data_IF_044814918828
#
_entry.id   IF_044814918828
#
_cell.length_a   1.000
_cell.length_b   1.000
_cell.length_c   1.000
_cell.angle_alpha   90.00
_cell.angle_beta   90.00
_cell.angle_gamma   90.00
#
_symmetry.space_group_name_H-M   'P 1'
#
loop_
_entity.id
_entity.type
_entity.pdbx_description
1 polymer ?
#
# COMPACT_ATOMS: atom_id res chain seq x y z
N UNK A 1 12.71 -9.05 16.41
CA UNK A 1 13.19 -8.09 17.43
C UNK A 1 12.78 -8.18 19.17
N UNK A 2 11.69 -8.04 18.79
CA UNK A 2 10.84 -8.10 20.19
C UNK A 2 11.46 -9.37 21.08
N UNK A 3 11.67 -10.42 20.94
CA UNK A 3 12.38 -11.89 21.71
C UNK A 3 13.46 -11.32 21.82
N UNK A 4 14.28 -10.06 21.10
CA UNK A 4 15.88 -10.04 21.82
C UNK A 4 15.72 -9.13 22.52
N UNK A 5 14.97 -8.05 22.78
CA UNK A 5 14.45 -6.95 23.71
C UNK A 5 13.96 -8.01 25.16
N UNK A 6 13.18 -8.92 25.32
CA UNK A 6 12.49 -9.56 25.87
C UNK A 6 13.64 -10.08 26.54
N UNK A 7 14.34 -10.82 25.91
CA UNK A 7 15.46 -11.56 26.96
C UNK A 7 16.47 -10.60 27.22
N UNK A 8 17.41 -9.63 26.73
CA UNK A 8 17.82 -8.62 27.27
C UNK A 8 17.47 -8.13 28.68
N UNK A 9 15.81 -7.57 28.52
CA UNK A 9 15.55 -6.76 29.78
C UNK A 9 15.32 -7.69 30.74
N UNK A 10 14.74 -9.10 30.81
CA UNK A 10 14.40 -10.24 31.97
C UNK A 10 15.81 -10.47 32.59
N UNK A 11 17.05 -10.65 31.60
CA UNK A 11 18.52 -10.85 32.36
C UNK A 11 18.96 -9.70 32.88
N UNK A 12 18.20 -8.74 33.14
CA UNK A 12 18.67 -7.49 33.68
C UNK A 12 17.93 -7.73 35.24
N UNK A 13 16.55 -7.58 34.73
CA UNK A 13 15.53 -7.75 36.06
C UNK A 13 14.53 -9.34 36.19
N UNK A 14 15.96 -9.70 36.64
CA UNK A 14 15.75 -11.28 37.73
C UNK A 14 14.55 -12.08 36.88
N UNK A 15 14.15 -12.12 35.50
CA UNK A 15 13.11 -13.01 34.74
C UNK A 15 11.33 -12.69 35.17
N UNK A 16 11.22 -11.47 35.82
CA UNK A 16 9.83 -11.47 36.01
C UNK A 16 9.35 -10.43 35.03
N UNK A 17 8.84 -11.22 33.80
CA UNK A 17 8.46 -10.93 32.59
C UNK A 17 7.17 -11.57 32.48
N UNK A 18 6.30 -11.03 32.19
CA UNK A 18 4.48 -11.58 31.84
C UNK A 18 4.28 -10.67 30.74
N UNK A 19 3.96 -11.78 29.05
CA UNK A 19 2.98 -11.13 28.03
C UNK A 19 1.74 -11.13 28.71
N UNK A 20 1.02 -10.07 28.79
CA UNK A 20 -0.13 -10.00 29.19
C UNK A 20 -1.10 -10.03 27.69
N UNK A 21 -1.90 -10.88 27.52
CA UNK A 21 -3.02 -10.80 26.16
C UNK A 21 -4.24 -9.19 26.61
N UNK A 22 -3.74 -8.78 25.47
CA UNK A 22 -4.65 -6.74 25.75
C UNK A 22 -5.66 -6.99 24.43
N UNK A 23 -6.00 -7.39 23.46
CA UNK A 23 -6.50 -7.07 22.38
C UNK A 23 -5.97 -7.72 21.33
N UNK A 24 -7.20 -8.11 20.46
CA UNK A 24 -7.24 -8.92 19.13
C UNK A 24 -7.70 -7.82 17.99
N UNK A 25 -7.70 -8.10 16.66
CA UNK A 25 -8.40 -7.74 16.01
C UNK A 25 -8.42 -8.91 14.74
N UNK A 26 -9.64 -9.36 14.10
CA UNK A 26 -9.71 -10.40 13.57
C UNK A 26 -9.72 -10.25 12.08
N UNK A 27 -8.98 -10.36 10.90
CA UNK A 27 -9.13 -10.43 9.62
C UNK A 27 -9.33 -11.63 8.97
N UNK A 28 -10.27 -12.01 8.56
CA UNK A 28 -11.54 -12.95 8.25
C UNK A 28 -10.66 -13.80 7.00
N UNK A 29 -9.29 -13.24 6.34
CA UNK A 29 -9.09 -14.24 5.14
C UNK A 29 -7.18 -14.86 5.68
N UNK A 30 -6.99 -15.83 6.06
CA UNK A 30 -6.44 -16.74 6.42
C UNK A 30 -6.42 -18.37 5.75
N UNK A 31 -5.72 -19.04 5.12
CA UNK A 31 -4.25 -18.18 4.34
C UNK A 31 -4.53 -17.55 2.97
N UNK A 32 -3.63 -16.50 3.24
CA UNK A 32 -3.28 -15.60 1.94
C UNK A 32 -2.71 -16.45 0.62
N UNK A 33 -3.79 -16.45 0.19
CA UNK A 33 -3.45 -17.47 -1.48
C UNK A 33 -1.97 -16.89 -2.13
N UNK A 34 -2.76 -15.73 -2.75
CA UNK A 34 -1.44 -15.23 -3.67
C UNK A 34 -0.38 -13.96 -2.82
N UNK A 35 0.67 -13.82 -2.89
CA UNK A 35 1.67 -12.46 -2.08
C UNK A 35 0.75 -11.03 -2.70
N UNK A 36 0.39 -10.97 -4.04
CA UNK A 36 -0.46 -9.74 -4.20
C UNK A 36 -1.65 -9.34 -3.70
N UNK A 37 -2.13 -10.17 -2.64
CA UNK A 37 -3.48 -10.10 -1.79
C UNK A 37 -3.32 -9.63 -0.71
N UNK A 38 -1.58 -9.44 -0.67
CA UNK A 38 -1.05 -8.91 0.91
C UNK A 38 -1.61 -7.70 0.83
N UNK A 39 -2.23 -7.67 1.71
CA UNK A 39 -2.49 -6.15 3.10
C UNK A 39 -1.82 -5.49 3.04
N UNK A 40 -0.95 -4.35 3.84
CA UNK A 40 -0.02 -3.36 4.02
C UNK A 40 -0.13 -3.66 5.53
N UNK A 41 1.01 -3.91 6.40
CA UNK A 41 1.14 -3.94 7.57
C UNK A 41 0.59 -2.56 8.18
N UNK A 42 -0.33 -2.96 9.31
CA UNK A 42 -0.53 -1.71 10.79
C UNK A 42 0.18 -1.31 10.61
N UNK A 43 -0.37 0.76 10.88
CA UNK A 43 0.14 1.69 11.27
C UNK A 43 -0.03 1.94 12.59
N UNK A 44 1.25 2.19 13.84
CA UNK A 44 0.50 2.52 14.67
C UNK A 44 1.20 4.50 14.64
N UNK A 45 0.18 5.49 15.05
CA UNK A 45 0.27 6.73 14.92
C UNK A 45 -0.68 7.14 16.13
N UNK A 46 -0.02 8.50 16.83
CA UNK A 46 -1.08 9.54 17.23
C UNK A 46 -1.49 10.47 15.96
N UNK A 47 -3.02 10.33 15.77
CA UNK A 47 -3.40 10.69 14.65
C UNK A 47 -3.80 12.04 14.55
N UNK A 48 -4.31 12.44 15.93
CA UNK A 48 -4.88 13.64 16.58
C UNK A 48 -4.13 14.84 17.23
N UNK A 49 -2.88 13.84 17.68
CA UNK A 49 -1.82 14.72 18.27
C UNK A 49 -2.30 15.08 19.90
N UNK A 50 -3.23 13.73 20.49
CA UNK A 50 -3.46 13.78 21.93
C UNK A 50 -2.99 13.39 22.70
N UNK A 51 -1.56 12.52 22.42
CA UNK A 51 -0.49 11.35 22.78
C UNK A 51 -0.78 10.39 22.96
N UNK A 52 -2.37 9.65 22.47
CA UNK A 52 -2.60 8.39 22.20
C UNK A 52 -2.11 7.89 20.87
N UNK A 53 -1.62 6.69 21.11
CA UNK A 53 -1.68 6.13 19.32
C UNK A 53 -2.82 5.01 19.52
N UNK A 54 -3.39 5.48 17.82
CA UNK A 54 -4.15 4.85 17.43
C UNK A 54 -3.61 3.68 16.42
N UNK A 55 -4.28 2.45 16.13
CA UNK A 55 -3.66 1.35 14.93
C UNK A 55 -4.25 1.63 13.88
N UNK A 56 -3.65 1.66 13.01
CA UNK A 56 -4.40 2.10 11.27
C UNK A 56 -4.27 0.63 10.58
N UNK A 57 -5.29 0.10 9.87
CA UNK A 57 -5.31 -1.27 9.05
C UNK A 57 -5.94 -1.34 7.99
N UNK A 58 -5.57 -1.90 7.01
CA UNK A 58 -6.30 -1.69 5.35
C UNK A 58 -7.36 -3.25 5.78
N UNK A 59 -8.31 -3.32 4.97
CA UNK A 59 -8.80 -4.22 5.01
C UNK A 59 -9.44 -4.91 3.54
N UNK A 60 -10.03 -6.16 3.64
CA UNK A 60 -9.66 -6.83 1.59
C UNK A 60 -11.31 -6.12 1.26
N UNK A 61 -12.02 -5.76 1.92
CA UNK A 61 -13.38 -4.88 1.09
C UNK A 61 -12.97 -3.41 1.29
N UNK A 62 -11.72 -3.21 0.91
CA UNK A 62 -11.21 -1.85 -0.16
C UNK A 62 -11.08 -0.52 1.69
N UNK A 63 -11.44 -0.93 2.75
CA UNK A 63 -11.59 0.06 3.48
C UNK A 63 -10.42 0.33 4.46
N UNK A 64 -10.03 1.88 4.95
CA UNK A 64 -8.82 1.83 6.03
C UNK A 64 -9.66 1.81 7.56
N UNK A 65 -9.66 0.97 8.67
CA UNK A 65 -10.28 1.46 9.74
C UNK A 65 -8.80 1.73 10.67
N UNK A 66 -9.97 2.79 11.46
CA UNK A 66 -9.19 3.25 13.10
C UNK A 66 -9.07 2.77 14.12
N UNK A 67 -8.73 1.98 15.23
CA UNK A 67 -9.00 1.34 16.15
C UNK A 67 -8.05 2.17 17.29
N UNK A 68 -8.62 2.11 18.35
CA UNK A 68 -8.16 2.02 19.83
C UNK A 68 -7.92 1.13 20.61
N UNK A 69 -6.59 0.53 20.64
CA UNK A 69 -6.14 0.02 21.59
C UNK A 69 -6.45 -0.21 22.82
N UNK A 70 -7.29 -1.09 23.73
CA UNK A 70 -7.80 -0.86 24.84
C UNK A 70 -6.98 -1.18 25.99
N UNK A 71 -6.89 -0.70 26.96
CA UNK A 71 -5.85 -0.32 27.78
C UNK A 71 -6.82 -0.97 29.18
N UNK A 72 -7.58 -1.57 28.72
CA UNK A 72 -8.28 -2.30 30.42
C UNK A 72 -7.37 -3.24 30.95
N UNK A 73 -7.26 -3.44 32.03
CA UNK A 73 -6.94 -4.71 32.47
C UNK A 73 -8.02 -5.69 32.52
N UNK A 74 -7.59 -7.08 31.42
CA UNK A 74 -8.21 -7.58 31.13
C UNK A 74 -7.95 -8.85 32.25
N UNK A 75 -8.84 -8.93 33.42
CA UNK A 75 -8.17 -10.12 34.41
C UNK A 75 -8.89 -11.88 33.67
N UNK A 76 -9.63 -11.11 31.80
CA UNK A 76 -10.15 -12.40 31.21
C UNK A 76 -9.83 -12.25 29.58
N UNK A 77 -8.72 -12.21 29.42
CA UNK A 77 -8.14 -12.48 28.33
C UNK A 77 -7.74 -11.59 26.97
N UNK A 78 -8.15 -11.80 25.65
CA UNK A 78 -8.39 -11.15 24.88
C UNK A 78 -9.86 -10.33 24.70
N UNK A 79 -9.51 -8.75 24.18
CA UNK A 79 -10.49 -8.08 24.07
C UNK A 79 -10.52 -7.73 22.68
N UNK A 80 -11.96 -7.45 22.05
CA UNK A 80 -11.82 -7.08 20.52
C UNK A 80 -11.37 -5.63 20.82
N UNK A 81 -10.74 -4.90 19.52
CA UNK A 81 -10.29 -3.18 19.54
C UNK A 81 -11.59 -2.77 19.36
N UNK A 82 -12.01 -1.56 19.43
CA UNK A 82 -12.85 -0.30 18.86
C UNK A 82 -12.45 -0.30 18.38
N UNK A 83 -12.89 -0.17 17.24
CA UNK A 83 -13.29 0.63 16.07
C UNK A 83 -13.29 2.38 16.06
N UNK A 84 -12.59 3.35 15.94
CA UNK A 84 -13.15 4.54 16.05
C UNK A 84 -13.84 5.44 14.57
N UNK A 85 -13.36 4.91 13.36
CA UNK A 85 -13.02 5.38 12.21
C UNK A 85 -12.97 4.42 11.20
N UNK A 86 -13.95 4.51 10.25
CA UNK A 86 -13.68 3.71 8.71
C UNK A 86 -13.83 4.74 7.66
N UNK A 87 -13.22 4.51 6.91
CA UNK A 87 -13.40 4.77 5.37
C UNK A 87 -13.32 4.02 4.31
N UNK A 88 -13.95 3.70 3.28
CA UNK A 88 -13.57 3.06 2.10
C UNK A 88 -12.91 3.99 0.49
N UNK A 89 -12.16 3.23 0.34
CA UNK A 89 -11.31 3.66 -0.68
C UNK A 89 -11.50 3.39 -1.91
N UNK A 90 -13.30 2.83 -2.06
CA UNK A 90 -13.98 3.05 -2.90
C UNK A 90 -14.41 4.18 -3.69
N UNK A 91 -14.62 4.36 -5.30
CA UNK A 91 -15.12 5.51 -5.51
C UNK A 91 -16.55 5.94 -5.10
N UNK A 92 -17.20 6.72 -4.96
CA UNK A 92 -18.32 7.24 -4.07
C UNK A 92 -19.44 7.10 -5.22
N UNK A 93 -19.41 6.75 -6.62
CA UNK A 93 -19.94 6.49 -7.38
C UNK A 93 -20.02 4.69 -8.30
N UNK A 94 -18.59 4.01 -7.83
CA UNK A 94 -18.88 2.69 -8.33
C UNK A 94 -18.04 1.54 -7.45
N UNK A 95 -19.19 1.35 -7.56
CA UNK A 95 -18.97 -0.19 -6.77
C UNK A 95 -18.40 -1.06 -6.74
N UNK A 96 -16.83 -1.27 -7.97
CA UNK A 96 -16.53 -1.89 -8.30
C UNK A 96 -14.71 -1.63 -7.67
N UNK A 97 -14.33 -2.69 -6.68
CA UNK A 97 -13.15 -2.99 -6.03
C UNK A 97 -11.89 -3.26 -6.56
N UNK A 98 -12.20 -3.35 -7.87
CA UNK A 98 -10.90 -3.68 -8.93
C UNK A 98 -10.09 -2.40 -8.76
N UNK A 99 -8.76 -2.62 -8.14
CA UNK A 99 -7.66 -1.73 -8.20
C UNK A 99 -7.83 -0.58 -6.58
N UNK A 100 -8.90 -0.87 -5.97
CA UNK A 100 -9.01 -0.01 -4.83
C UNK A 100 -8.13 -0.75 -3.66
N UNK A 101 -7.89 -2.01 -3.75
CA UNK A 101 -6.96 -2.44 -2.47
C UNK A 101 -6.02 -1.41 -1.98
N UNK A 102 -5.66 -1.82 -1.01
CA UNK A 102 -4.34 -1.24 -0.26
C UNK A 102 -3.50 -2.16 -0.52
N UNK A 103 -1.94 -1.48 -0.89
CA UNK A 103 -0.81 -2.31 -1.12
C UNK A 103 0.09 -1.30 -0.13
N UNK A 104 -0.21 -0.19 -0.18
CA UNK A 104 0.98 0.55 1.18
C UNK A 104 0.67 1.38 1.85
N UNK A 105 0.99 1.86 2.71
CA UNK A 105 -0.20 2.50 3.39
C UNK A 105 1.14 3.64 4.33
N UNK A 106 1.19 4.70 4.50
CA UNK A 106 2.11 5.40 6.17
C UNK A 106 1.65 6.23 6.55
N UNK A 107 1.78 7.19 7.43
CA UNK A 107 1.35 8.30 8.46
C UNK A 107 2.12 8.70 9.00
N UNK A 108 1.98 10.81 8.93
CA UNK A 108 3.13 11.57 8.82
C UNK A 108 2.47 12.79 9.12
N UNK A 109 3.42 13.62 8.67
CA UNK A 109 2.88 15.32 9.88
C UNK A 109 3.18 16.03 8.15
N UNK A 110 2.62 16.49 7.81
CA UNK A 110 2.74 17.68 6.54
C UNK A 110 2.26 19.30 7.22
N UNK A 111 1.67 19.57 7.70
CA UNK A 111 2.07 20.80 9.05
C UNK A 111 3.34 21.17 9.57
N UNK A 112 3.58 22.04 9.49
CA UNK A 112 4.49 22.55 10.54
C UNK A 112 4.22 23.01 11.74
N UNK A 113 4.78 22.76 12.74
CA UNK A 113 4.59 22.49 14.25
C UNK A 113 4.49 24.19 14.42
N UNK A 114 3.42 24.31 15.37
CA UNK A 114 2.96 25.49 15.52
C UNK A 114 2.69 25.70 16.95
N UNK A 115 3.28 26.63 17.93
CA UNK A 115 2.78 26.50 19.10
C UNK A 115 1.41 26.72 19.92
N UNK A 116 1.86 25.61 20.40
CA UNK A 116 -0.48 25.32 20.76
C UNK A 116 -1.47 24.97 20.43
N UNK A 117 -0.80 24.15 19.07
CA UNK A 117 -1.78 23.40 18.16
C UNK A 117 -0.96 21.96 17.74
N UNK A 118 -1.87 21.38 18.51
CA UNK A 118 -1.87 19.80 18.70
C UNK A 118 -1.18 19.20 16.89
N UNK A 119 -0.02 18.37 16.61
CA UNK A 119 0.21 17.76 15.66
C UNK A 119 -0.47 16.01 15.11
N UNK A 120 -0.95 16.97 14.35
CA UNK A 120 -1.73 15.93 13.34
C UNK A 120 -1.37 15.34 12.28
N UNK A 121 -1.41 14.28 12.40
CA UNK A 121 -0.92 13.11 11.09
C UNK A 121 -2.07 13.07 10.18
N UNK A 122 -1.26 12.68 9.06
CA UNK A 122 -2.43 12.69 7.72
C UNK A 122 -1.91 11.42 7.03
N UNK A 123 -2.89 10.40 6.71
CA UNK A 123 -2.39 8.91 6.24
C UNK A 123 -2.49 9.00 4.97
N UNK A 124 -1.32 8.77 4.03
CA UNK A 124 -1.10 8.42 2.49
C UNK A 124 -1.66 7.12 2.13
N UNK A 125 -2.44 6.54 1.31
CA UNK A 125 -2.35 5.24 0.78
C UNK A 125 -2.39 4.98 -0.40
N UNK A 126 -1.63 3.89 -0.98
CA UNK A 126 -1.70 3.59 -2.41
C UNK A 126 -2.66 2.32 -2.76
N UNK A 127 -3.20 2.58 -3.94
CA UNK A 127 -4.27 1.17 -4.14
C UNK A 127 -3.17 0.57 -5.42
N UNK A 128 -3.88 -0.74 -5.76
CA UNK A 128 -3.12 -1.50 -6.21
C UNK A 128 -3.69 -1.11 -7.85
N UNK A 129 -4.50 -0.02 -8.23
CA UNK A 129 -4.91 0.75 -8.99
C UNK A 129 -4.36 1.55 -9.15
N UNK A 130 -2.75 1.82 -8.44
CA UNK A 130 -1.95 3.13 -8.88
C UNK A 130 -2.53 4.32 -8.18
N UNK A 131 -3.48 4.46 -7.24
CA UNK A 131 -4.27 5.57 -6.84
C UNK A 131 -3.54 5.95 -5.43
N UNK A 132 -3.34 7.80 -5.40
CA UNK A 132 -2.52 7.89 -4.26
C UNK A 132 -3.52 8.78 -3.80
N UNK A 133 -3.94 8.16 -2.48
CA UNK A 133 -5.30 8.99 -1.63
C UNK A 133 -4.35 9.87 -0.31
N UNK A 134 -5.05 10.52 0.46
CA UNK A 134 -4.14 11.41 1.45
C UNK A 134 -5.79 11.60 2.41
N UNK A 135 -5.54 11.48 3.10
CA UNK A 135 -7.00 11.22 4.36
C UNK A 135 -5.93 12.17 5.68
N UNK A 136 -7.19 12.84 6.25
CA UNK A 136 -6.41 13.64 7.64
C UNK A 136 -6.87 12.74 8.71
N UNK A 137 -6.60 13.22 10.06
CA UNK A 137 -6.74 12.62 11.15
C UNK A 137 -7.55 12.14 11.61
N UNK A 138 -9.21 12.34 10.92
CA UNK A 138 -10.77 11.79 11.17
C UNK A 138 -10.54 11.42 9.88
N UNK A 139 -10.24 10.58 8.93
CA UNK A 139 -10.51 9.80 7.75
C UNK A 139 -11.10 10.45 6.42
N UNK A 140 -10.93 11.90 6.60
CA UNK A 140 -11.31 12.63 5.68
C UNK A 140 -10.55 12.88 4.45
N UNK A 141 -10.78 12.36 2.91
CA UNK A 141 -10.16 12.30 2.12
C UNK A 141 -9.85 13.87 1.82
N UNK A 142 -8.10 14.29 2.11
CA UNK A 142 -8.12 15.52 1.68
C UNK A 142 -7.69 15.27 -0.24
N UNK A 143 -7.15 14.73 -0.40
CA UNK A 143 -7.05 14.65 -2.55
C UNK A 143 -6.45 13.14 -2.76
N UNK A 144 -6.80 12.88 -3.76
CA UNK A 144 -6.83 11.82 -4.51
C UNK A 144 -5.95 11.96 -5.84
N UNK A 145 -4.74 11.16 -6.47
CA UNK A 145 -4.10 11.57 -7.83
C UNK A 145 -4.21 9.65 -8.24
N UNK A 146 -5.40 9.41 -9.34
CA UNK A 146 -4.94 8.47 -10.09
C UNK A 146 -3.63 8.36 -11.19
N UNK A 147 -2.69 7.76 -11.00
CA UNK A 147 -1.43 7.38 -11.17
C UNK A 147 -1.38 6.26 -13.00
N UNK A 148 -2.75 5.42 -12.40
CA UNK A 148 -2.66 4.39 -13.95
C UNK A 148 -2.71 4.80 -15.20
N UNK A 149 -2.28 5.81 -15.54
CA UNK A 149 -2.65 6.33 -17.39
C UNK A 149 -0.66 5.73 -17.18
N UNK A 150 0.14 5.94 -16.24
CA UNK A 150 1.62 6.09 -16.47
C UNK A 150 1.90 4.68 -16.60
N UNK A 151 1.28 3.32 -16.13
CA UNK A 151 1.46 2.12 -16.02
C UNK A 151 0.72 1.30 -16.94
N UNK A 152 1.74 0.13 -17.49
CA UNK A 152 0.99 -1.38 -18.31
C UNK A 152 -0.21 -1.63 -17.11
N UNK A 153 -1.54 -1.88 -18.34
CA UNK A 153 -2.69 -2.40 -17.30
C UNK A 153 -2.23 -4.06 -17.21
N UNK A 154 -0.96 -4.52 -17.15
CA UNK A 154 -0.99 -5.71 -16.18
C UNK A 154 0.17 -5.93 -15.27
N UNK A 155 0.50 -4.35 -15.09
CA UNK A 155 1.57 -4.30 -14.01
C UNK A 155 1.48 -4.44 -12.84
N UNK A 156 1.63 -5.35 -11.80
CA UNK A 156 1.14 -5.33 -10.18
C UNK A 156 2.86 -4.89 -9.43
N UNK A 157 2.06 -4.00 -8.47
CA UNK A 157 3.27 -3.63 -7.37
C UNK A 157 4.10 -4.73 -6.74
N UNK A 158 5.26 -4.80 -7.04
CA UNK A 158 6.51 -5.47 -6.22
C UNK A 158 6.58 -4.85 -4.70
N UNK A 159 7.04 -3.65 -4.60
CA UNK A 159 7.61 -2.67 -3.86
C UNK A 159 6.76 -1.48 -3.60
N UNK A 160 6.37 -0.79 -2.60
CA UNK A 160 6.33 1.18 -2.61
C UNK A 160 7.06 1.20 -1.36
N UNK A 161 7.22 2.46 -1.60
CA UNK A 161 8.13 3.75 0.11
C UNK A 161 6.68 4.59 -0.10
N UNK A 162 6.81 4.95 0.89
CA UNK A 162 6.25 6.39 1.10
C UNK A 162 6.48 6.45 2.11
N UNK A 163 7.44 8.10 2.30
CA UNK A 163 7.59 9.45 3.02
C UNK A 163 6.92 10.35 2.74
N UNK A 164 6.43 10.87 3.87
CA UNK A 164 5.63 11.98 4.30
C UNK A 164 6.35 12.90 4.82
N UNK A 165 6.48 14.10 5.02
CA UNK A 165 7.35 15.30 5.71
C UNK A 165 6.57 16.90 5.87
N UNK A 166 6.75 17.69 6.55
CA UNK A 166 6.70 18.77 6.88
C UNK A 166 7.10 19.81 5.64
N UNK A 167 7.99 19.63 5.12
CA UNK A 167 8.80 19.90 3.77
C UNK A 167 8.22 20.55 2.68
N UNK A 168 8.26 21.86 2.41
CA UNK A 168 7.68 22.89 1.07
C UNK A 168 8.68 23.15 -0.01
N UNK A 169 7.75 22.44 -0.99
CA UNK A 169 8.95 22.61 -2.38
C UNK A 169 8.39 23.71 -3.02
N UNK A 170 7.19 24.18 -2.95
CA UNK A 170 7.15 25.73 -3.38
C UNK A 170 6.44 26.53 -2.12
N UNK A 171 6.15 27.96 -2.80
CA UNK A 171 5.74 28.76 -1.81
C UNK A 171 4.04 28.81 -2.24
N UNK A 172 3.28 28.24 -1.01
CA UNK A 172 2.37 28.02 -0.76
C UNK A 172 1.74 26.37 -0.42
N UNK A 173 2.85 25.92 -0.78
CA UNK A 173 2.87 24.23 -0.23
C UNK A 173 2.27 23.82 0.97
N UNK A 174 2.13 22.70 1.40
CA UNK A 174 2.25 22.34 2.66
C UNK A 174 2.51 21.02 3.24
N UNK A 175 3.68 20.43 3.77
CA UNK A 175 4.44 19.29 3.44
C UNK A 175 4.54 18.76 2.06
N UNK A 176 4.90 17.71 2.11
CA UNK A 176 5.61 17.51 0.75
C UNK A 176 5.25 15.47 1.24
N UNK A 177 4.84 14.79 0.01
CA UNK A 177 4.69 13.28 0.17
C UNK A 177 5.35 12.59 -1.06
N UNK A 178 6.20 11.58 -0.88
CA UNK A 178 6.55 11.30 -1.85
C UNK A 178 6.39 10.05 -1.87
N UNK A 179 6.00 9.21 -3.05
CA UNK A 179 5.68 7.94 -3.34
C UNK A 179 6.28 7.01 -4.80
N UNK A 180 7.28 6.27 -4.31
CA UNK A 180 8.02 5.22 -5.52
C UNK A 180 8.04 4.15 -5.03
N UNK A 181 7.58 3.50 -6.29
CA UNK A 181 7.39 1.72 -6.71
C UNK A 181 7.89 1.50 -7.51
N UNK A 182 8.66 0.01 -7.03
CA UNK A 182 9.07 -1.01 -8.37
C UNK A 182 7.94 -1.76 -9.05
N UNK A 183 7.59 -1.93 -9.92
CA UNK A 183 6.30 -2.94 -10.54
C UNK A 183 7.13 -3.84 -11.56
N UNK A 184 6.32 -4.98 -11.87
CA UNK A 184 6.86 -6.02 -12.43
C UNK A 184 5.93 -6.15 -13.67
N UNK A 185 6.18 -6.96 -14.97
CA UNK A 185 4.76 -7.08 -15.49
C UNK A 185 5.09 -8.47 -15.50
N UNK A 186 3.98 -9.52 -15.51
CA UNK A 186 4.16 -10.74 -15.64
C UNK A 186 4.08 -10.50 -17.10
N UNK A 187 4.81 -11.88 -17.29
CA UNK A 187 5.14 -11.86 -18.70
C UNK A 187 3.52 -13.35 -18.93
N UNK A 188 2.54 -12.97 -20.07
CA UNK A 188 1.92 -14.32 -19.95
C UNK A 188 2.29 -15.50 -20.33
N UNK A 189 2.41 -16.00 -19.22
CA UNK A 189 1.95 -17.25 -18.87
C UNK A 189 0.91 -18.21 -18.52
N UNK A 190 -0.39 -18.12 -18.96
CA UNK A 190 -1.59 -18.52 -18.95
C UNK A 190 -2.21 -18.23 -20.12
N UNK A 191 -1.23 -18.76 -21.36
CA UNK A 191 -2.27 -18.99 -22.44
C UNK A 191 -3.78 -20.35 -21.69
N UNK A 192 -5.19 -19.35 -22.02
CA UNK A 192 -6.16 -20.18 -21.91
C UNK A 192 -5.73 -21.72 -22.66
N UNK A 193 -5.72 -23.28 -22.35
CA UNK A 193 -5.73 -24.39 -23.09
C UNK A 193 -6.39 -24.44 -24.69
N UNK A 194 -7.66 -23.34 -24.52
CA UNK A 194 -8.61 -23.12 -25.50
C UNK A 194 -8.01 -22.42 -26.57
N UNK A 195 -7.46 -21.33 -26.26
CA UNK A 195 -6.73 -20.50 -27.36
C UNK A 195 -5.84 -21.11 -28.25
N UNK A 196 -4.92 -22.21 -27.83
CA UNK A 196 -3.61 -22.92 -28.32
C UNK A 196 -4.44 -23.39 -29.97
N UNK A 197 -5.64 -23.94 -29.59
CA UNK A 197 -6.34 -25.03 -30.29
C UNK A 197 -7.06 -24.13 -31.28
N UNK A 198 -6.98 -23.11 -31.34
CA UNK A 198 -7.64 -22.30 -32.76
C UNK A 198 -6.89 -21.71 -33.55
N UNK A 199 -5.71 -21.18 -32.21
CA UNK A 199 -4.58 -20.74 -33.24
C UNK A 199 -3.96 -22.11 -34.28
N UNK A 200 -4.00 -23.46 -33.90
CA UNK A 200 -2.96 -24.08 -34.68
C UNK A 200 -3.82 -24.63 -35.76
N UNK A 201 -5.28 -24.55 -35.86
CA UNK A 201 -6.49 -24.80 -37.47
C UNK A 201 -6.14 -23.94 -37.59
N UNK A 202 -5.76 -22.45 -37.36
CA UNK A 202 -5.69 -22.11 -38.38
C UNK A 202 -4.66 -21.18 -39.30
N UNK A 203 -3.44 -22.04 -38.70
CA UNK A 203 -2.25 -21.76 -39.18
C UNK A 203 -1.90 -23.67 -40.26
N UNK A 204 -2.80 -24.33 -40.08
CA UNK A 204 -2.82 -25.53 -41.17
C UNK A 204 -2.60 -25.35 -42.72
N UNK A 205 -3.82 -24.33 -42.88
CA UNK A 205 -3.79 -23.41 -44.10
C UNK A 205 -3.28 -22.48 -44.81
N UNK A 206 -1.96 -22.12 -44.05
CA UNK A 206 -0.76 -21.34 -45.29
C UNK A 206 0.12 -21.67 -44.92
N UNK A 207 0.84 -22.66 -46.33
CA UNK A 207 1.87 -21.99 -47.08
C UNK A 207 2.98 -22.78 -46.89
N UNK A 208 3.07 -23.48 -47.61
CA UNK A 208 4.39 -24.33 -48.17
C UNK A 208 5.32 -23.22 -48.71
N UNK A 209 6.41 -22.86 -48.61
CA UNK A 209 7.59 -21.88 -49.67
C UNK A 209 8.67 -22.13 -48.80
N UNK A 210 10.11 -23.25 -49.22
CA UNK A 210 11.22 -22.64 -48.32
C UNK A 210 12.03 -21.17 -48.52
N UNK A 211 12.98 -21.21 -47.97
CA UNK A 211 14.43 -20.82 -47.72
C UNK A 211 14.74 -20.28 -46.36
N UNK A 212 15.71 -20.71 -46.41
CA UNK A 212 17.26 -20.83 -44.83
C UNK A 212 17.58 -19.31 -44.98
N UNK A 213 17.65 -18.29 -43.73
CA UNK A 213 18.61 -17.93 -43.24
C UNK A 213 18.73 -17.25 -41.89
N UNK A 214 19.23 -17.69 -40.60
CA UNK A 214 20.17 -17.17 -39.75
C UNK A 214 19.20 -16.10 -38.99
N UNK A 215 19.12 -16.38 -37.61
CA UNK A 215 19.65 -15.06 -36.55
C UNK A 215 18.18 -14.38 -36.09
N UNK A 216 17.59 -14.57 -35.47
CA UNK A 216 16.49 -13.41 -34.74
C UNK A 216 16.34 -13.96 -33.80
N UNK A 217 17.28 -13.79 -32.69
CA UNK A 217 16.68 -13.33 -31.22
C UNK A 217 15.62 -14.03 -30.19
N UNK A 218 16.19 -14.99 -29.84
CA UNK A 218 15.14 -15.37 -28.43
C UNK A 218 14.16 -14.25 -27.57
N UNK A 219 13.34 -13.74 -27.60
CA UNK A 219 12.01 -12.61 -27.27
C UNK A 219 12.60 -13.02 -25.72
N UNK A 220 13.72 -12.42 -25.08
CA UNK A 220 14.57 -12.53 -23.59
C UNK A 220 13.44 -11.98 -23.18
N UNK A 221 12.59 -12.45 -22.15
CA UNK A 221 11.88 -11.63 -20.78
C UNK A 221 12.33 -10.35 -20.88
N UNK A 222 11.71 -8.97 -21.40
CA UNK A 222 12.34 -7.79 -21.11
C UNK A 222 11.53 -7.86 -19.83
N UNK A 223 12.68 -7.84 -19.08
CA UNK A 223 12.81 -8.16 -17.50
C UNK A 223 12.47 -6.29 -17.12
N UNK A 224 11.44 -5.98 -17.32
CA UNK A 224 10.63 -4.13 -17.57
C UNK A 224 10.96 -4.14 -15.83
N UNK A 225 12.01 -4.54 -15.20
CA UNK A 225 11.77 -3.55 -13.86
C UNK A 225 11.63 -2.13 -13.92
N UNK A 226 10.89 -1.81 -13.93
CA UNK A 226 10.23 -0.12 -13.87
C UNK A 226 10.15 0.07 -12.30
N UNK A 227 11.08 1.53 -12.23
CA UNK A 227 10.90 2.11 -11.26
C UNK A 227 10.31 3.08 -11.14
N UNK A 228 9.20 3.81 -10.31
CA UNK A 228 8.94 5.33 -10.78
C UNK A 228 8.64 5.94 -9.46
N UNK A 229 8.65 7.01 -9.33
CA UNK A 229 8.43 7.97 -8.19
C UNK A 229 7.70 9.55 -8.43
N UNK A 230 7.27 9.89 -7.47
CA UNK A 230 6.16 11.04 -7.90
C UNK A 230 6.31 11.71 -6.73
N UNK A 231 6.40 12.93 -6.18
CA UNK A 231 5.98 14.02 -5.35
C UNK A 231 5.00 14.57 -5.32
N UNK A 232 4.26 14.57 -4.43
CA UNK A 232 3.31 15.26 -4.07
C UNK A 232 3.45 16.62 -3.17
N UNK A 233 2.64 17.48 -3.34
CA UNK A 233 2.62 18.81 -2.52
C UNK A 233 1.41 18.24 -1.53
N UNK A 234 1.73 18.01 -0.10
CA UNK A 234 1.19 17.30 0.80
C UNK A 234 -0.24 17.83 1.55
N UNK A 235 -0.45 18.73 0.88
CA UNK A 235 -1.92 19.42 1.91
C UNK A 235 -2.74 19.33 0.23
N UNK A 236 -2.30 19.48 -0.89
CA UNK A 236 -3.34 19.71 -2.09
C UNK A 236 -2.91 18.42 -3.18
N UNK A 237 -2.31 17.60 -3.18
CA UNK A 237 -1.81 16.21 -3.96
C UNK A 237 -0.97 16.94 -5.11
N UNK A 238 -0.79 18.21 -5.81
CA UNK A 238 -0.39 18.54 -6.87
C UNK A 238 1.07 17.85 -7.26
N UNK A 239 1.35 17.26 -8.35
CA UNK A 239 2.24 17.00 -8.45
C UNK A 239 3.04 17.74 -8.64
N UNK A 240 4.25 17.94 -8.28
CA UNK A 240 5.44 18.47 -7.51
C UNK A 240 6.73 18.30 -8.77
N UNK A 241 7.02 17.05 -8.60
CA UNK A 241 8.16 16.62 -9.41
C UNK A 241 7.80 14.91 -9.53
N UNK A 242 8.40 14.32 -10.88
CA UNK A 242 8.39 12.98 -11.08
C UNK A 242 9.41 12.43 -11.88
N UNK A 243 10.27 10.96 -11.88
CA UNK A 243 10.89 10.57 -12.97
C UNK A 243 10.77 10.79 -13.85
N UNK A 244 11.57 10.95 -14.75
CA UNK A 244 11.41 10.68 -16.07
C UNK A 244 11.71 9.40 -16.19
N UNK A 245 11.60 8.50 -17.17
CA UNK A 245 11.39 7.47 -17.43
C UNK A 245 12.78 7.70 -18.59
N UNK A 246 14.13 7.07 -17.58
CA UNK A 246 15.35 6.64 -18.57
C UNK A 246 15.13 5.10 -19.29
#
# INVERSE_FOLDING_TARGET
MLSAFAIFFSLQHEGDFSFREAWMHLSDEYPIKFEGERLPPPIVADLNGDGKSEVLIATHDAKIQVLEPHSRRVDEGFSNARVLAEVSLLPDKVRVSSGRRAVAMAAGVIERPRPGKARKHVLVVVTSGWSVMCFDSNLKKLWENNLQEDFPHNAHHREIAISISNYTLKHGDSGLVIVGGRMEVQPHILLDPFEEIQAEKSTEHRGKSDTEKEASENPGTVDSRHFKFYAFAGGSGIVRWHGKNE
#
